data_IF_588601439754
#
_entry.id   IF_588601439754
#
_cell.length_a   1.000
_cell.length_b   1.000
_cell.length_c   1.000
_cell.angle_alpha   90.00
_cell.angle_beta   90.00
_cell.angle_gamma   90.00
#
_symmetry.space_group_name_H-M   'P 1'
#
loop_
_entity.id
_entity.type
_entity.pdbx_description
1 polymer ?
#
# COMPACT_ATOMS: atom_id res chain seq x y z
N UNK A 1 2.59 23.62 10.77
CA UNK A 1 2.25 22.35 11.37
C UNK A 1 3.48 21.21 11.22
N UNK A 2 3.93 20.56 12.06
CA UNK A 2 5.60 20.15 11.44
C UNK A 2 4.72 18.62 11.55
N UNK A 3 4.83 18.25 10.04
CA UNK A 3 4.27 16.79 9.49
C UNK A 3 4.80 15.28 10.11
N UNK A 4 6.19 15.34 10.48
CA UNK A 4 6.49 14.65 11.39
C UNK A 4 6.13 14.28 12.80
N UNK A 5 5.53 15.66 13.12
CA UNK A 5 4.70 15.11 14.72
C UNK A 5 3.60 13.89 14.40
N UNK A 6 2.49 13.97 12.64
CA UNK A 6 2.00 12.78 12.70
C UNK A 6 2.37 11.65 12.76
N UNK A 7 3.79 11.00 12.44
CA UNK A 7 4.49 10.08 12.50
C UNK A 7 4.75 9.79 13.82
N UNK A 8 5.37 10.57 14.98
CA UNK A 8 5.97 10.62 16.32
C UNK A 8 4.67 10.55 17.22
N UNK A 9 3.83 11.23 17.24
CA UNK A 9 2.97 12.13 18.40
C UNK A 9 1.62 12.21 17.34
N UNK A 10 0.90 11.07 16.80
CA UNK A 10 -0.26 11.28 15.90
C UNK A 10 -1.36 12.06 17.26
N UNK A 11 -1.48 11.77 18.56
CA UNK A 11 -2.50 12.12 18.82
C UNK A 11 -2.93 13.95 19.43
N UNK A 12 -1.73 14.69 19.74
CA UNK A 12 -1.17 16.10 19.53
C UNK A 12 -1.22 16.54 18.26
N UNK A 13 -0.88 15.94 17.18
CA UNK A 13 -1.00 16.16 15.79
C UNK A 13 -2.37 16.53 15.13
N UNK A 14 -3.12 15.43 15.94
CA UNK A 14 -4.48 15.35 15.39
C UNK A 14 -5.62 16.49 16.02
N UNK A 15 -5.10 16.67 17.15
CA UNK A 15 -5.75 17.42 18.14
C UNK A 15 -5.25 18.99 17.59
N UNK A 16 -4.64 19.25 17.75
CA UNK A 16 -4.33 20.62 16.59
C UNK A 16 -4.90 20.78 15.70
N UNK A 17 -4.91 19.56 14.59
CA UNK A 17 -5.31 19.67 13.32
C UNK A 17 -6.84 19.91 13.42
N UNK A 18 -7.55 19.12 14.20
CA UNK A 18 -9.05 19.38 13.92
C UNK A 18 -9.57 20.52 14.43
N UNK A 19 -8.61 21.29 14.62
CA UNK A 19 -9.46 22.95 15.37
C UNK A 19 -9.01 23.94 14.13
N UNK A 20 -8.53 23.22 13.12
CA UNK A 20 -8.31 24.06 12.14
C UNK A 20 -9.56 23.53 10.50
N UNK A 21 -9.68 24.57 9.92
CA UNK A 21 -10.53 24.32 8.68
C UNK A 21 -9.73 22.88 7.63
N UNK A 22 -10.76 21.87 7.40
CA UNK A 22 -10.64 20.97 7.05
C UNK A 22 -10.41 21.00 5.53
N UNK A 23 -8.78 20.83 5.04
CA UNK A 23 -8.22 20.85 3.88
C UNK A 23 -7.73 19.50 3.41
N UNK A 24 -7.87 19.30 2.09
CA UNK A 24 -7.79 18.23 1.88
C UNK A 24 -6.25 18.41 0.48
N UNK A 25 -5.67 19.31 0.59
CA UNK A 25 -4.54 19.67 -0.49
C UNK A 25 -3.21 18.65 0.32
N UNK A 26 -2.97 18.67 1.80
CA UNK A 26 -1.58 17.91 2.33
C UNK A 26 -2.01 16.63 2.47
N UNK A 27 -3.61 16.26 2.77
CA UNK A 27 -3.94 14.42 2.89
C UNK A 27 -3.22 13.86 1.14
N UNK A 28 -3.88 14.51 0.16
CA UNK A 28 -3.92 14.19 -1.28
C UNK A 28 -2.37 14.07 -1.55
N UNK A 29 -1.83 14.90 -1.14
CA UNK A 29 -0.12 14.97 -1.89
C UNK A 29 0.56 13.93 -0.66
N UNK A 30 0.27 13.66 0.43
CA UNK A 30 0.49 12.56 0.48
C UNK A 30 0.60 11.29 -0.18
N UNK A 31 -1.05 10.91 -0.41
CA UNK A 31 -1.55 9.65 -0.79
C UNK A 31 -1.16 9.83 -2.12
N UNK A 32 -0.54 11.25 -3.14
CA UNK A 32 0.17 11.09 -4.77
C UNK A 32 1.15 10.63 -4.64
N UNK A 33 2.50 10.96 -3.46
CA UNK A 33 3.19 10.46 -3.42
C UNK A 33 3.69 9.45 -2.95
N UNK A 34 3.01 8.33 -2.44
CA UNK A 34 2.67 7.39 -1.94
C UNK A 34 2.21 6.25 -3.13
N UNK A 35 1.18 6.60 -4.03
CA UNK A 35 0.81 5.93 -5.33
C UNK A 35 1.79 6.20 -6.41
N UNK A 36 2.72 6.87 -6.36
CA UNK A 36 3.72 7.16 -7.37
C UNK A 36 4.76 6.09 -6.97
N UNK A 37 4.73 5.87 -5.79
CA UNK A 37 6.26 4.96 -5.01
C UNK A 37 5.63 3.42 -5.30
N UNK A 38 4.54 3.59 -5.04
CA UNK A 38 3.68 1.97 -5.33
C UNK A 38 4.00 1.74 -7.14
N UNK A 39 3.70 2.71 -7.80
CA UNK A 39 3.69 2.25 -9.42
C UNK A 39 4.98 2.22 -9.82
N UNK A 40 5.80 2.76 -9.16
CA UNK A 40 7.35 2.47 -9.23
C UNK A 40 7.70 0.87 -8.85
N UNK A 41 7.61 0.85 -7.85
CA UNK A 41 7.21 -0.46 -7.40
C UNK A 41 7.16 -1.60 -7.93
N UNK A 42 5.71 -1.53 -8.82
CA UNK A 42 4.98 -2.30 -9.56
C UNK A 42 5.69 -2.89 -11.23
N UNK A 43 6.45 -1.41 -11.56
CA UNK A 43 6.74 -1.62 -12.41
C UNK A 43 8.33 -2.05 -12.23
N UNK A 44 9.04 -2.01 -11.54
CA UNK A 44 10.17 -3.04 -10.94
C UNK A 44 9.95 -4.21 -10.88
N UNK A 45 9.02 -4.55 -10.66
CA UNK A 45 8.53 -6.07 -10.58
C UNK A 45 8.00 -6.73 -11.64
N UNK A 46 7.42 -6.28 -11.99
CA UNK A 46 6.69 -6.95 -13.44
C UNK A 46 7.68 -6.51 -14.48
N UNK A 47 8.66 -5.57 -14.59
CA UNK A 47 9.84 -5.50 -15.41
C UNK A 47 10.63 -7.23 -15.27
N UNK A 48 10.94 -7.58 -14.21
CA UNK A 48 11.57 -8.66 -13.76
C UNK A 48 10.90 -9.96 -14.27
N UNK A 49 9.73 -9.64 -13.99
CA UNK A 49 8.60 -10.76 -15.23
C UNK A 49 8.63 -10.72 -15.86
N UNK A 50 8.75 -10.05 -16.96
CA UNK A 50 8.79 -9.43 -18.52
C UNK A 50 9.76 -10.53 -18.52
N UNK A 51 10.90 -10.57 -18.77
CA UNK A 51 11.80 -11.00 -18.99
C UNK A 51 11.77 -12.92 -19.61
N UNK A 52 10.86 -13.24 -18.34
CA UNK A 52 10.45 -14.72 -18.77
C UNK A 52 10.02 -14.65 -19.99
N UNK A 53 9.40 -13.70 -20.85
CA UNK A 53 8.74 -14.12 -22.12
C UNK A 53 9.54 -13.99 -23.28
N UNK A 54 8.93 -14.97 -24.04
CA UNK A 54 9.62 -15.38 -25.40
C UNK A 54 9.45 -14.04 -26.41
N UNK A 55 10.59 -13.09 -26.96
CA UNK A 55 10.89 -12.32 -27.59
C UNK A 55 9.63 -11.52 -28.22
N UNK A 56 9.28 -12.78 -29.33
CA UNK A 56 8.04 -12.19 -29.56
C UNK A 56 6.41 -11.91 -29.25
N UNK A 57 6.43 -11.79 -27.89
CA UNK A 57 5.33 -11.51 -26.83
C UNK A 57 6.14 -10.31 -26.18
N UNK A 58 7.01 -9.65 -26.19
CA UNK A 58 7.54 -8.95 -25.23
C UNK A 58 6.82 -7.57 -25.79
N UNK A 59 6.52 -7.09 -27.18
CA UNK A 59 6.08 -6.15 -27.63
C UNK A 59 4.73 -5.49 -27.02
N UNK A 60 3.58 -7.17 -27.03
CA UNK A 60 2.46 -7.12 -26.65
C UNK A 60 2.64 -7.21 -24.98
N UNK A 61 3.06 -7.54 -24.44
CA UNK A 61 2.97 -7.40 -22.73
C UNK A 61 4.05 -6.12 -22.08
N UNK A 62 4.64 -5.51 -23.15
CA UNK A 62 4.90 -3.72 -22.63
C UNK A 62 3.66 -3.13 -22.39
N UNK A 63 2.54 -3.06 -23.07
CA UNK A 63 0.93 -2.68 -22.50
C UNK A 63 0.40 -3.08 -21.36
N UNK A 64 0.98 -4.98 -20.99
CA UNK A 64 0.44 -5.14 -19.48
C UNK A 64 1.42 -4.35 -18.64
N UNK A 65 2.67 -3.76 -18.94
CA UNK A 65 3.44 -3.19 -17.80
C UNK A 65 2.62 -1.45 -17.61
N UNK A 66 2.32 -1.40 -18.63
CA UNK A 66 1.87 0.17 -18.50
C UNK A 66 0.33 0.30 -17.94
N UNK A 67 0.05 -0.79 -18.30
CA UNK A 67 -1.78 -1.01 -17.53
C UNK A 67 -1.39 -1.21 -15.67
N UNK A 68 -0.26 -2.08 -15.92
CA UNK A 68 -0.31 -2.65 -14.18
C UNK A 68 0.42 -1.28 -13.47
N UNK A 69 1.69 -0.60 -13.69
CA UNK A 69 2.13 1.12 -13.60
C UNK A 69 0.79 2.02 -13.54
N UNK A 70 0.05 2.34 -14.16
CA UNK A 70 -1.25 2.86 -14.19
C UNK A 70 -2.16 2.69 -12.99
N UNK A 71 -2.98 1.29 -13.32
CA UNK A 71 -3.67 0.66 -11.58
C UNK A 71 -3.10 1.17 -11.27
N UNK A 72 -1.52 0.87 -10.70
CA UNK A 72 -1.33 1.01 -9.43
C UNK A 72 -1.30 2.23 -8.50
N UNK A 73 -0.77 2.93 -9.92
CA UNK A 73 -0.97 4.67 -9.28
C UNK A 73 -2.32 5.26 -9.30
N UNK A 74 -3.47 4.36 -9.81
CA UNK A 74 -4.97 4.81 -9.36
C UNK A 74 -5.03 4.43 -8.19
N UNK A 75 -4.94 2.79 -7.96
CA UNK A 75 -5.17 1.86 -7.11
C UNK A 75 -4.56 2.90 -5.60
N UNK A 76 -3.27 3.27 -5.51
CA UNK A 76 -3.06 4.04 -4.14
C UNK A 76 -4.22 4.95 -4.45
N UNK A 77 -4.72 6.27 -4.91
CA UNK A 77 -5.87 6.68 -4.42
C UNK A 77 -6.89 5.95 -4.53
N UNK A 78 -7.66 5.20 -5.12
CA UNK A 78 -8.77 4.51 -5.02
C UNK A 78 -8.62 3.77 -3.49
N UNK A 79 -7.72 4.06 -3.02
CA UNK A 79 -7.14 3.06 -1.63
C UNK A 79 -7.40 3.69 -0.84
N UNK A 80 -7.24 5.03 -0.91
CA UNK A 80 -7.16 5.79 0.59
C UNK A 80 -9.16 6.65 0.28
N UNK A 81 -9.56 6.13 -0.57
CA UNK A 81 -11.23 6.82 -0.40
C UNK A 81 -11.76 5.58 0.31
N UNK A 82 -11.48 4.41 0.05
CA UNK A 82 -12.14 3.48 0.21
C UNK A 82 -11.73 3.01 1.76
N UNK A 83 -10.42 3.27 1.81
CA UNK A 83 -9.90 2.96 3.10
C UNK A 83 -11.19 4.24 4.78
N UNK A 84 -10.85 5.49 3.89
CA UNK A 84 -11.68 6.44 4.33
C UNK A 84 -13.40 6.38 4.92
N UNK A 85 -13.70 5.69 3.92
CA UNK A 85 -15.18 4.98 3.48
C UNK A 85 -15.41 3.96 4.41
N UNK A 86 -14.55 2.93 4.42
CA UNK A 86 -15.07 1.92 5.40
C UNK A 86 -14.96 2.16 6.61
N UNK A 87 -13.55 3.31 7.14
CA UNK A 87 -13.55 3.62 8.72
C UNK A 87 -14.77 4.67 9.01
N UNK A 88 -15.23 5.50 8.01
CA UNK A 88 -16.59 6.52 7.93
C UNK A 88 -17.63 5.39 8.41
N UNK A 89 -17.87 4.72 7.59
CA UNK A 89 -19.45 3.39 7.85
C UNK A 89 -19.25 3.13 9.50
N UNK A 90 -17.86 2.41 9.43
CA UNK A 90 -17.66 1.56 10.48
C UNK A 90 -18.16 2.48 12.18
N UNK A 91 -17.65 3.90 12.00
CA UNK A 91 -17.65 4.78 13.05
C UNK A 91 -18.88 5.21 13.37
N UNK A 92 -19.62 4.81 12.46
CA UNK A 92 -21.41 5.21 12.36
C UNK A 92 -21.83 4.50 13.20
N UNK A 93 -21.39 3.12 13.06
CA UNK A 93 -21.91 1.99 14.70
C UNK A 93 -21.55 2.68 15.85
N UNK A 94 -20.54 3.58 16.40
CA UNK A 94 -20.33 3.53 17.77
C UNK A 94 -20.30 5.51 17.22
N UNK A 95 -21.63 5.60 16.63
CA UNK A 95 -22.42 7.12 16.83
C UNK A 95 -21.11 8.45 16.37
N UNK A 96 -20.41 7.93 15.74
CA UNK A 96 -19.17 9.34 16.07
C UNK A 96 -20.01 10.27 14.85
N UNK A 97 -19.30 11.59 15.20
CA UNK A 97 -19.59 12.66 14.87
C UNK A 97 -18.61 13.30 13.77
N UNK A 98 -18.93 13.89 12.99
CA UNK A 98 -18.07 14.74 11.50
C UNK A 98 -18.41 14.28 10.50
N UNK A 99 -17.80 14.89 9.38
CA UNK A 99 -18.18 14.92 8.18
C UNK A 99 -17.08 13.69 7.75
N UNK A 100 -17.66 12.89 5.95
CA UNK A 100 -16.57 12.19 5.66
C UNK A 100 -15.73 12.89 5.02
N UNK A 101 -15.67 14.07 4.62
CA UNK A 101 -14.33 15.26 4.30
C UNK A 101 -13.36 15.43 5.51
N UNK A 102 -13.68 15.49 6.35
CA UNK A 102 -13.02 15.50 8.12
C UNK A 102 -12.06 14.30 7.90
N UNK A 103 -13.19 13.05 7.84
CA UNK A 103 -12.60 11.96 7.58
C UNK A 103 -11.34 11.22 6.48
N UNK A 104 -11.75 11.36 5.51
CA UNK A 104 -10.90 11.26 4.04
C UNK A 104 -9.90 12.30 4.57
N UNK A 105 -10.00 13.53 4.97
CA UNK A 105 -8.61 14.35 5.18
C UNK A 105 -7.72 14.17 5.93
N UNK A 106 -8.39 13.53 6.99
CA UNK A 106 -7.61 12.68 8.24
C UNK A 106 -6.90 11.48 7.97
N UNK A 107 -7.44 10.48 7.21
CA UNK A 107 -6.79 9.01 6.89
C UNK A 107 -6.07 8.74 6.13
N UNK A 108 -5.81 10.45 5.10
CA UNK A 108 -4.45 10.48 4.20
C UNK A 108 -3.78 10.77 4.57
N UNK A 109 -2.73 10.84 6.08
CA UNK A 109 -1.94 10.90 6.93
C UNK A 109 -1.56 9.79 7.72
N UNK A 110 -2.22 8.91 7.21
CA UNK A 110 -1.71 7.94 7.51
C UNK A 110 -1.38 6.71 6.70
N UNK A 111 -1.01 7.23 5.29
CA UNK A 111 -0.21 6.63 4.46
C UNK A 111 1.28 7.06 4.56
N UNK A 112 1.90 8.09 5.49
CA UNK A 112 3.10 8.79 6.03
C UNK A 112 4.24 7.80 6.24
N UNK A 113 3.54 6.35 7.00
CA UNK A 113 4.78 5.42 7.09
C UNK A 113 4.75 4.63 5.44
N UNK A 114 3.76 4.36 4.62
CA UNK A 114 3.85 3.75 3.42
C UNK A 114 4.74 4.40 2.80
N UNK A 115 4.97 5.82 2.82
CA UNK A 115 5.94 6.50 1.72
C UNK A 115 7.60 6.38 2.33
N UNK A 116 7.39 5.73 3.67
CA UNK A 116 9.14 5.77 4.23
C UNK A 116 9.40 3.97 3.90
N UNK A 117 8.42 3.04 4.46
CA UNK A 117 8.41 1.59 3.47
C UNK A 117 8.74 1.71 2.20
N UNK A 118 7.96 2.43 1.39
CA UNK A 118 8.44 2.21 0.05
C UNK A 118 9.93 2.87 -0.16
N UNK A 119 10.49 3.56 0.28
CA UNK A 119 11.53 4.44 -0.19
C UNK A 119 12.46 3.57 0.08
N UNK A 120 12.43 2.16 1.83
CA UNK A 120 13.79 1.58 2.28
C UNK A 120 13.36 0.03 0.97
N UNK A 121 12.03 -0.24 0.63
CA UNK A 121 11.75 -1.50 -0.04
C UNK A 121 11.95 -1.41 -1.82
N UNK A 122 11.73 -0.47 -2.14
CA UNK A 122 11.70 -0.23 -3.51
C UNK A 122 13.30 -0.45 -4.25
N UNK A 123 14.43 0.40 -3.27
CA UNK A 123 15.79 -0.08 -3.83
C UNK A 123 16.52 -1.11 -2.85
N UNK A 124 15.75 -2.20 -2.17
CA UNK A 124 15.99 -3.81 -2.20
C UNK A 124 15.71 -4.49 -2.90
N UNK A 125 14.16 -4.16 -3.42
CA UNK A 125 13.89 -4.66 -4.75
C UNK A 125 14.11 -4.60 -5.90
N UNK A 126 14.82 -3.76 -6.68
CA UNK A 126 15.53 -2.97 -7.34
C UNK A 126 17.06 -4.04 -7.25
N UNK A 127 17.81 -3.87 -6.55
CA UNK A 127 18.94 -4.80 -6.43
C UNK A 127 18.49 -6.07 -6.34
N UNK A 128 17.94 -7.02 -5.68
CA UNK A 128 17.77 -8.09 -6.05
C UNK A 128 17.14 -8.41 -7.27
N UNK A 129 16.24 -7.63 -7.82
CA UNK A 129 15.61 -8.30 -8.75
C UNK A 129 16.34 -8.15 -10.28
N UNK A 130 17.59 -6.98 -9.80
CA UNK A 130 18.55 -6.38 -11.20
C UNK A 130 19.69 -7.67 -11.89
N UNK A 131 19.55 -8.49 -10.53
CA UNK A 131 20.93 -8.92 -10.27
C UNK A 131 20.18 -11.11 -10.90
N UNK A 132 18.50 -10.86 -11.44
CA UNK A 132 18.11 -12.42 -11.59
C UNK A 132 18.29 -12.02 -12.92
N UNK A 133 19.30 -13.59 -13.72
CA UNK A 133 19.45 -13.44 -14.71
C UNK A 133 18.32 -14.50 -15.23
N UNK A 134 18.05 -14.18 -16.05
CA UNK A 134 16.52 -14.96 -16.26
C UNK A 134 16.77 -15.96 -18.57
N UNK A 135 16.16 -16.90 -18.19
CA UNK A 135 16.22 -17.38 -19.71
C UNK A 135 14.35 -17.23 -20.07
N UNK A 136 14.86 -16.50 -21.08
CA UNK A 136 13.21 -16.78 -21.90
C UNK A 136 12.53 -18.14 -21.82
N UNK A 137 11.04 -18.01 -21.82
CA UNK A 137 10.39 -19.38 -21.75
C UNK A 137 9.81 -19.92 -23.42
N UNK A 138 10.20 -20.66 -23.73
CA UNK A 138 9.59 -21.62 -24.93
C UNK A 138 8.09 -21.10 -25.29
N UNK A 139 7.38 -20.96 -26.19
CA UNK A 139 6.18 -21.21 -26.02
C UNK A 139 5.72 -22.27 -25.91
N UNK A 140 5.70 -23.31 -26.10
CA UNK A 140 5.18 -24.53 -25.56
C UNK A 140 4.88 -24.52 -24.13
N UNK A 141 6.50 -23.93 -23.47
CA UNK A 141 6.45 -23.51 -21.89
C UNK A 141 5.06 -22.57 -21.64
N UNK A 142 5.15 -21.79 -22.32
CA UNK A 142 4.26 -20.33 -21.92
C UNK A 142 2.48 -20.62 -21.86
N UNK A 143 2.86 -22.01 -22.58
CA UNK A 143 0.92 -22.68 -22.49
C UNK A 143 0.59 -23.79 -21.27
N UNK A 144 1.76 -24.00 -20.25
CA UNK A 144 1.85 -24.39 -19.02
C UNK A 144 1.89 -23.86 -18.07
N UNK A 145 0.73 -23.66 -17.30
CA UNK A 145 0.79 -22.56 -16.35
C UNK A 145 1.79 -23.15 -14.96
N UNK A 146 2.13 -24.08 -14.89
CA UNK A 146 2.94 -24.59 -13.58
C UNK A 146 3.77 -24.09 -14.68
N UNK A 147 4.74 -24.37 -15.20
CA UNK A 147 5.67 -23.83 -15.46
C UNK A 147 6.20 -22.38 -15.41
N UNK A 148 5.04 -21.78 -15.64
CA UNK A 148 5.27 -20.00 -15.71
C UNK A 148 5.51 -19.45 -14.14
N UNK A 149 4.50 -20.01 -13.09
CA UNK A 149 4.09 -20.14 -12.24
C UNK A 149 5.82 -20.48 -11.61
N UNK A 150 6.50 -21.76 -11.20
CA UNK A 150 7.67 -21.75 -11.67
C UNK A 150 8.94 -20.89 -12.05
N UNK A 151 8.89 -20.27 -12.70
CA UNK A 151 9.81 -19.43 -13.55
C UNK A 151 9.25 -18.07 -12.94
N UNK A 152 8.09 -17.40 -12.53
CA UNK A 152 7.86 -16.63 -11.68
C UNK A 152 8.60 -16.36 -10.02
N UNK A 153 8.60 -17.78 -9.42
CA UNK A 153 8.62 -17.83 -8.18
C UNK A 153 10.26 -18.17 -8.35
N UNK A 154 11.15 -18.69 -9.05
CA UNK A 154 12.31 -18.01 -9.07
C UNK A 154 12.69 -16.94 -9.51
N UNK A 155 12.10 -15.96 -10.20
CA UNK A 155 12.71 -14.44 -10.37
C UNK A 155 12.45 -14.15 -9.23
N UNK A 156 11.36 -14.27 -8.25
CA UNK A 156 11.59 -13.35 -6.97
C UNK A 156 12.00 -13.93 -5.51
N UNK A 157 12.89 -13.90 -4.82
CA UNK A 157 13.56 -14.37 -4.52
C UNK A 157 12.79 -14.49 -2.87
N UNK A 158 13.40 -15.52 -2.13
CA UNK A 158 11.92 -15.69 -1.00
C UNK A 158 12.37 -14.81 0.33
N UNK A 159 13.79 -14.47 0.19
CA UNK A 159 14.43 -13.09 0.88
C UNK A 159 14.12 -11.85 0.34
N UNK A 160 13.46 -11.97 -0.47
CA UNK A 160 13.33 -10.54 -0.72
C UNK A 160 11.63 -10.54 -0.15
N UNK A 161 11.01 -11.59 -0.50
CA UNK A 161 8.94 -11.47 -0.13
C UNK A 161 9.25 -11.56 1.57
N UNK A 162 10.14 -11.72 2.32
CA UNK A 162 10.65 -12.25 3.80
C UNK A 162 10.99 -10.88 4.17
N UNK A 163 11.70 -9.83 3.44
CA UNK A 163 11.84 -9.09 3.83
C UNK A 163 10.78 -7.89 3.90
N UNK A 164 10.34 -7.62 2.66
CA UNK A 164 8.75 -6.70 2.59
C UNK A 164 7.89 -7.09 3.22
N UNK A 165 7.47 -8.75 3.72
CA UNK A 165 6.70 -9.14 4.73
C UNK A 165 6.95 -8.00 6.19
N UNK A 166 8.29 -8.41 6.80
CA UNK A 166 8.56 -7.98 7.91
C UNK A 166 8.38 -6.53 7.85
N UNK A 167 9.06 -5.84 6.81
CA UNK A 167 8.89 -4.24 6.67
C UNK A 167 7.31 -4.00 6.70
N UNK A 168 6.98 -4.58 5.92
CA UNK A 168 5.11 -3.96 5.50
C UNK A 168 4.45 -4.82 6.82
N UNK A 169 4.40 -5.43 7.58
CA UNK A 169 3.90 -5.51 8.77
C UNK A 169 4.40 -4.47 9.86
N UNK A 170 5.38 -4.11 9.84
CA UNK A 170 5.58 -2.85 10.75
C UNK A 170 5.13 -1.50 10.25
N UNK A 171 4.90 -1.17 9.30
CA UNK A 171 4.60 -0.19 8.51
C UNK A 171 3.15 -0.30 8.87
N UNK A 172 2.23 -1.15 8.60
CA UNK A 172 0.69 -1.24 8.77
C UNK A 172 0.54 -1.28 10.15
N UNK A 173 1.29 -2.22 10.97
CA UNK A 173 0.92 -1.79 12.78
C UNK A 173 1.11 0.10 13.22
N UNK A 174 2.76 0.96 12.11
CA UNK A 174 2.49 2.08 12.35
C UNK A 174 0.88 3.14 11.85
N UNK A 175 0.35 2.73 10.52
CA UNK A 175 -0.40 2.97 10.07
C UNK A 175 -1.58 2.79 10.84
N UNK A 176 -2.03 1.70 11.85
CA UNK A 176 -3.01 1.92 12.87
C UNK A 176 -2.83 2.60 14.00
N UNK A 177 -1.81 2.61 14.60
CA UNK A 177 -1.51 3.54 15.72
C UNK A 177 -1.68 5.09 15.19
N UNK A 178 -1.65 5.88 13.45
CA UNK A 178 -1.69 6.96 13.48
C UNK A 178 -2.97 6.84 12.71
N UNK A 179 -3.84 6.15 12.52
CA UNK A 179 -5.48 6.02 11.72
C UNK A 179 -5.93 5.99 13.17
N UNK A 180 -5.89 5.51 13.92
CA UNK A 180 -6.42 5.15 15.40
C UNK A 180 -7.05 6.93 16.02
N UNK A 181 -5.75 7.27 15.74
CA UNK A 181 -5.78 9.11 16.72
C UNK A 181 -6.17 9.95 14.97
N UNK A 182 -6.45 9.54 13.87
CA UNK A 182 -7.35 10.06 12.99
C UNK A 182 -8.92 9.97 13.24
N UNK A 183 -9.12 8.91 13.64
CA UNK A 183 -10.41 8.75 13.63
C UNK A 183 -10.84 9.03 15.20
N UNK A 184 -10.39 9.42 16.10
CA UNK A 184 -10.51 9.48 17.41
C UNK A 184 -10.68 10.93 16.77
N UNK A 185 -10.12 11.92 16.07
CA UNK A 185 -10.66 13.18 15.84
C UNK A 185 -11.27 14.09 14.89
N UNK A 186 -10.90 12.86 13.99
CA UNK A 186 -11.95 12.97 12.58
C UNK A 186 -13.50 12.84 12.79
N UNK A 187 -14.02 11.68 14.17
CA UNK A 187 -15.01 11.25 14.05
C UNK A 187 -15.76 11.42 16.23
N UNK A 188 -14.80 11.92 16.61
CA UNK A 188 -14.81 12.63 17.68
C UNK A 188 -15.24 11.37 18.62
N UNK A 189 -14.73 10.04 18.46
CA UNK A 189 -14.97 8.95 19.01
C UNK A 189 -13.62 9.24 20.25
N UNK A 190 -14.07 8.29 21.10
CA UNK A 190 -13.10 7.73 22.65
C UNK A 190 -12.07 7.35 21.81
N UNK A 191 -10.83 7.03 22.53
CA UNK A 191 -9.64 6.28 21.92
C UNK A 191 -10.43 4.42 21.95
N UNK A 192 -10.72 4.22 22.63
CA UNK A 192 -10.86 2.39 22.64
C UNK A 192 -12.17 2.11 20.61
N UNK A 193 -12.67 2.96 20.85
CA UNK A 193 -14.12 2.94 19.48
C UNK A 193 -13.05 3.41 18.09
N UNK A 194 -12.38 4.37 18.42
CA UNK A 194 -10.90 4.43 17.58
C UNK A 194 -10.07 3.55 16.58
N UNK A 195 -9.75 2.58 18.13
CA UNK A 195 -8.98 2.05 18.02
C UNK A 195 -9.68 0.72 16.68
N UNK A 196 -10.79 0.58 17.37
CA UNK A 196 -11.64 -0.73 16.73
C UNK A 196 -11.58 -0.32 15.63
N UNK A 197 -12.23 0.88 15.15
CA UNK A 197 -13.00 1.60 13.84
C UNK A 197 -11.80 1.58 12.65
N UNK A 198 -10.29 1.74 13.28
CA UNK A 198 -9.07 1.64 12.45
C UNK A 198 -8.60 0.16 12.16
N UNK A 199 -8.68 -1.24 13.43
CA UNK A 199 -8.15 -1.87 13.61
C UNK A 199 -8.63 -2.97 12.10
N UNK A 200 -10.43 -2.95 12.33
CA UNK A 200 -10.40 -4.08 11.20
C UNK A 200 -10.16 -3.83 9.60
N UNK A 201 -10.38 -2.77 9.20
CA UNK A 201 -9.67 -2.52 7.53
C UNK A 201 -8.32 -2.94 7.69
N UNK A 202 -7.05 -2.21 8.71
CA UNK A 202 -6.18 -2.76 8.83
C UNK A 202 -5.66 -4.07 8.94
N UNK A 203 -6.63 -5.43 9.80
CA UNK A 203 -6.45 -6.36 9.78
C UNK A 203 -6.80 -7.21 8.55
N UNK A 204 -8.03 -7.11 8.02
CA UNK A 204 -8.35 -7.64 7.00
C UNK A 204 -7.29 -7.68 6.09
N UNK A 205 -6.93 -6.06 5.40
CA UNK A 205 -6.12 -5.63 4.49
C UNK A 205 -4.55 -6.67 4.88
N UNK A 206 -4.64 -6.90 6.02
CA UNK A 206 -2.79 -7.50 6.49
C UNK A 206 -3.47 -9.19 6.43
N UNK A 207 -4.37 -9.40 7.16
CA UNK A 207 -4.43 -11.18 6.45
C UNK A 207 -4.85 -11.30 5.10
N UNK A 208 -5.36 -10.21 3.92
CA UNK A 208 -4.93 -10.84 2.42
C UNK A 208 -3.72 -10.45 1.98
N UNK A 209 -2.97 -9.98 2.56
CA UNK A 209 -1.31 -9.84 2.58
C UNK A 209 -0.63 -11.46 2.45
N UNK A 210 -0.93 -11.69 3.92
CA UNK A 210 -0.59 -12.73 4.34
C UNK A 210 -0.76 -13.88 3.31
N UNK A 211 -2.27 -14.08 3.37
CA UNK A 211 -3.33 -14.91 2.29
C UNK A 211 -1.90 -14.67 1.05
N UNK A 212 -1.77 -13.85 0.08
CA UNK A 212 -1.02 -13.56 -0.79
C UNK A 212 0.38 -14.12 -0.63
N UNK A 213 1.06 -13.85 0.48
CA UNK A 213 2.65 -14.43 0.64
C UNK A 213 2.66 -15.16 1.02
N UNK A 214 1.88 -16.52 1.57
CA UNK A 214 1.71 -17.87 1.61
C UNK A 214 0.96 -18.30 0.37
N UNK A 215 0.21 -18.04 -0.23
CA UNK A 215 -0.20 -18.73 -1.76
C UNK A 215 1.22 -18.90 -2.74
N UNK A 216 2.09 -17.17 -2.75
CA UNK A 216 3.19 -17.31 -3.60
C UNK A 216 4.27 -18.15 -3.41
N UNK A 217 4.53 -18.20 -1.77
CA UNK A 217 5.39 -19.03 -1.43
C UNK A 217 5.44 -20.78 -2.07
#
# INVERSE_FOLDING_TARGET
MQIIEALTNPDAFFKKLSQKEVSLKEPFLIVLIFSILIAISAYISTSAIYKIFPPQYQQMMAFVKIIGLISSFVGGIVSWLIIAGVMYLISMAFKGKGSFKKTLSFTGYGFLPNIIGALITIPIAYYFLSQVHVQPLTIAQMQNPVIVQMAIKQIIPKTLIYTNTIIGFGITLWNLYIWTYAIKYARNLDLKKAFITALIPTIIFGLYQLYSVIKFL
#
